data_IF_591143593882
#
_entry.id   IF_591143593882
#
_cell.length_a   1.000
_cell.length_b   1.000
_cell.length_c   1.000
_cell.angle_alpha   90.00
_cell.angle_beta   90.00
_cell.angle_gamma   90.00
#
_symmetry.space_group_name_H-M   'P 1'
#
loop_
_entity.id
_entity.type
_entity.pdbx_description
1 polymer ?
#
# COMPACT_ATOMS: atom_id res chain seq x y z
N UNK A 1 -13.66 24.55 47.00
CA UNK A 1 -12.62 23.61 46.45
C UNK A 1 -13.11 23.69 45.23
N UNK A 2 -13.25 24.54 44.44
CA UNK A 2 -14.57 24.75 42.88
C UNK A 2 -13.65 24.71 42.12
N UNK A 3 -12.99 25.59 42.25
CA UNK A 3 -12.09 26.73 41.25
C UNK A 3 -11.11 26.39 40.45
N UNK A 4 -10.19 25.01 40.80
CA UNK A 4 -9.27 24.13 40.19
C UNK A 4 -9.25 23.51 38.80
N UNK A 5 -10.62 23.04 39.13
CA UNK A 5 -10.80 21.84 37.82
C UNK A 5 -11.22 22.70 36.32
N UNK A 6 -11.70 24.11 36.46
CA UNK A 6 -12.26 24.87 35.67
C UNK A 6 -10.93 25.12 34.12
N UNK A 7 -9.94 25.18 34.91
CA UNK A 7 -8.31 25.61 34.56
C UNK A 7 -7.88 24.08 33.25
N UNK A 8 -7.83 22.98 34.33
CA UNK A 8 -7.37 22.46 33.50
C UNK A 8 -8.29 21.56 31.59
N UNK A 9 -8.90 22.09 32.15
CA UNK A 9 -10.09 21.59 31.17
C UNK A 9 -10.09 22.64 29.78
N UNK A 10 -10.38 23.83 30.12
CA UNK A 10 -9.73 24.83 29.03
C UNK A 10 -8.35 24.87 28.77
N UNK A 11 -7.23 24.34 29.32
CA UNK A 11 -6.40 24.39 29.34
C UNK A 11 -6.32 23.22 27.96
N UNK A 12 -6.37 21.98 28.33
CA UNK A 12 -6.26 20.75 26.81
C UNK A 12 -6.87 21.02 25.84
N UNK A 13 -7.93 21.64 25.72
CA UNK A 13 -8.77 22.13 24.61
C UNK A 13 -8.13 23.55 24.01
N UNK A 14 -7.29 24.17 24.47
CA UNK A 14 -6.80 25.50 23.81
C UNK A 14 -5.66 24.55 23.30
N UNK A 15 -4.78 23.74 23.73
CA UNK A 15 -3.49 22.93 23.47
C UNK A 15 -4.01 22.02 22.13
N UNK A 16 -5.62 21.22 21.98
CA UNK A 16 -6.09 20.95 20.87
C UNK A 16 -6.06 21.95 19.81
N UNK A 17 -6.72 23.03 20.07
CA UNK A 17 -6.73 24.27 19.16
C UNK A 17 -5.77 24.97 18.41
N UNK A 18 -4.90 25.04 19.39
CA UNK A 18 -3.43 25.50 18.71
C UNK A 18 -2.56 24.70 17.72
N UNK A 19 -2.80 23.18 18.16
CA UNK A 19 -2.19 22.04 17.55
C UNK A 19 -3.23 21.96 16.10
N UNK A 20 -4.11 21.85 15.53
CA UNK A 20 -4.87 22.09 14.74
C UNK A 20 -4.56 23.44 14.05
N UNK A 21 -4.54 24.50 14.42
CA UNK A 21 -3.90 25.90 13.72
C UNK A 21 -2.77 25.91 12.94
N UNK A 22 -1.72 25.06 13.71
CA UNK A 22 -0.18 24.88 13.29
C UNK A 22 -0.29 24.38 11.64
N UNK A 23 -1.06 23.25 11.68
CA UNK A 23 -1.31 21.89 10.78
C UNK A 23 -2.00 22.58 9.53
N UNK A 24 -3.25 23.64 9.63
CA UNK A 24 -3.69 24.20 8.01
C UNK A 24 -2.36 24.98 7.26
N UNK A 25 -1.24 25.69 7.96
CA UNK A 25 -0.58 26.12 6.95
C UNK A 25 0.83 25.35 6.31
N UNK A 26 0.50 24.38 6.14
CA UNK A 26 1.36 23.42 5.36
C UNK A 26 0.61 22.93 4.12
N UNK A 27 -0.45 23.13 3.92
CA UNK A 27 -1.28 22.96 2.98
C UNK A 27 -1.58 23.60 1.90
N UNK A 28 -1.03 23.58 0.74
CA UNK A 28 -1.20 24.38 -0.66
C UNK A 28 -1.03 25.44 -0.87
N UNK A 29 0.24 25.42 -1.70
CA UNK A 29 0.34 26.57 -2.24
C UNK A 29 -0.53 26.80 -3.80
N UNK A 30 -1.23 27.93 -4.05
CA UNK A 30 -2.15 28.29 -5.36
C UNK A 30 -0.71 27.74 -6.78
N UNK A 31 -1.56 27.00 -7.38
CA UNK A 31 -1.11 26.33 -8.72
C UNK A 31 -0.20 24.68 -8.24
N UNK A 32 -0.14 24.37 -7.66
CA UNK A 32 0.58 23.04 -7.12
C UNK A 32 -0.99 21.91 -7.54
N UNK A 33 -0.20 21.09 -8.70
CA UNK A 33 -0.76 19.97 -8.96
C UNK A 33 -1.10 18.87 -8.09
N UNK A 34 -0.11 18.85 -7.09
CA UNK A 34 -0.03 17.76 -5.64
C UNK A 34 -0.35 18.67 -4.68
N UNK A 35 -1.44 17.53 -3.56
CA UNK A 35 -1.22 17.75 -1.97
C UNK A 35 -0.89 17.09 -1.20
N UNK A 36 0.37 17.37 -0.44
CA UNK A 36 0.86 17.11 0.14
C UNK A 36 0.84 17.50 2.16
N UNK A 37 0.74 16.22 3.07
CA UNK A 37 0.89 15.96 4.32
C UNK A 37 1.89 15.73 4.69
N UNK A 38 2.91 16.45 5.45
CA UNK A 38 3.88 16.32 6.00
C UNK A 38 3.78 15.68 7.14
N UNK A 39 5.10 14.58 7.21
CA UNK A 39 5.08 13.77 8.75
C UNK A 39 5.41 14.83 9.85
N UNK A 40 4.92 14.71 11.00
CA UNK A 40 5.20 15.36 12.31
C UNK A 40 7.10 15.57 12.57
N UNK A 41 7.56 14.24 12.30
CA UNK A 41 8.69 13.82 12.75
C UNK A 41 9.80 13.69 12.16
N UNK A 42 11.23 13.59 11.61
CA UNK A 42 11.80 13.54 10.80
C UNK A 42 11.89 11.72 9.92
N UNK A 43 11.36 11.45 11.56
CA UNK A 43 11.82 9.67 11.41
C UNK A 43 10.22 8.89 10.87
N UNK A 44 9.19 9.52 10.77
CA UNK A 44 8.51 8.97 10.26
C UNK A 44 8.05 9.06 8.47
N UNK A 45 8.70 7.36 8.72
CA UNK A 45 8.48 6.84 6.67
C UNK A 45 7.28 6.41 6.55
N UNK A 46 6.62 7.01 5.86
CA UNK A 46 5.21 6.54 4.91
C UNK A 46 5.69 5.33 3.90
N UNK A 47 5.57 4.15 4.39
CA UNK A 47 5.39 2.94 3.60
C UNK A 47 4.66 2.29 2.78
N UNK A 48 3.73 1.83 3.22
CA UNK A 48 2.70 1.35 2.45
C UNK A 48 1.08 2.26 2.87
N UNK A 49 0.41 2.68 1.59
CA UNK A 49 -1.03 2.93 1.38
C UNK A 49 -2.15 2.13 0.76
N UNK A 50 -3.34 2.30 1.59
CA UNK A 50 -4.41 1.90 1.24
C UNK A 50 -5.24 2.59 1.35
N UNK A 51 -7.05 2.85 0.54
CA UNK A 51 -7.93 3.34 0.44
C UNK A 51 -9.19 2.89 0.93
N UNK A 52 -9.97 3.36 2.33
CA UNK A 52 -10.65 3.25 2.42
C UNK A 52 -12.08 3.52 2.43
N UNK A 53 -13.09 2.28 2.09
CA UNK A 53 -14.67 2.36 1.70
C UNK A 53 -15.29 3.77 1.99
N UNK A 54 -14.92 4.45 2.79
CA UNK A 54 -15.55 6.03 3.93
C UNK A 54 -14.38 7.18 2.94
N UNK A 55 -13.53 6.80 2.02
CA UNK A 55 -12.49 8.04 1.25
C UNK A 55 -11.48 8.05 1.95
N UNK A 56 -11.30 7.44 3.33
CA UNK A 56 -10.08 8.04 4.53
C UNK A 56 -8.82 7.16 3.88
N UNK A 57 -7.61 7.63 3.54
CA UNK A 57 -6.25 6.67 3.40
C UNK A 57 -5.67 6.18 4.67
N UNK A 58 -5.77 5.10 4.75
CA UNK A 58 -4.48 4.48 5.82
C UNK A 58 -3.07 4.10 5.18
N UNK A 59 -2.14 4.57 5.83
CA UNK A 59 -0.90 3.63 5.43
C UNK A 59 0.30 3.73 7.11
N UNK A 60 1.03 3.09 6.21
CA UNK A 60 2.13 2.39 7.79
C UNK A 60 3.23 3.68 8.13
N UNK A 61 3.31 3.90 9.29
CA UNK A 61 4.98 5.09 9.30
C UNK A 61 5.95 3.90 10.33
N UNK A 62 6.91 3.41 9.02
CA UNK A 62 7.73 2.84 9.41
C UNK A 62 8.67 3.68 10.94
N UNK A 63 9.51 2.77 11.21
CA UNK A 63 9.98 3.25 12.68
C UNK A 63 9.62 4.11 13.79
N UNK A 64 8.66 4.17 13.94
CA UNK A 64 7.37 5.21 14.69
C UNK A 64 6.52 4.29 14.85
N UNK A 65 6.39 3.13 15.17
CA UNK A 65 5.67 1.81 15.74
C UNK A 65 4.09 2.84 15.16
N UNK A 66 3.69 3.19 14.50
CA UNK A 66 2.19 3.75 14.31
C UNK A 66 1.75 3.55 13.04
N UNK A 67 0.38 3.60 12.68
CA UNK A 67 -0.46 3.97 11.79
C UNK A 67 -1.09 4.95 11.23
N UNK A 68 -1.02 5.36 10.41
CA UNK A 68 -1.45 6.83 9.83
C UNK A 68 -2.60 6.82 9.07
N UNK A 69 -3.79 7.74 9.34
CA UNK A 69 -4.71 8.04 8.50
C UNK A 69 -5.22 9.69 8.03
N UNK A 70 -5.64 10.18 6.51
CA UNK A 70 -6.04 11.07 6.05
C UNK A 70 -7.17 11.12 5.77
N UNK A 71 -8.02 11.28 6.91
CA UNK A 71 -9.32 11.91 6.72
C UNK A 71 -10.02 13.02 6.69
N UNK A 72 -11.09 13.55 5.67
CA UNK A 72 -11.14 15.07 5.43
C UNK A 72 -10.04 16.12 5.73
N UNK A 73 -8.98 15.46 4.46
CA UNK A 73 -7.46 16.76 4.64
C UNK A 73 -7.03 16.80 6.18
N UNK A 74 -7.35 15.75 7.00
CA UNK A 74 -6.88 15.74 8.66
C UNK A 74 -6.14 14.53 8.53
N UNK A 75 -4.63 14.36 8.86
CA UNK A 75 -3.67 14.01 9.34
C UNK A 75 -4.06 12.87 10.67
N UNK A 76 -4.65 12.13 10.82
CA UNK A 76 -4.33 11.77 12.24
C UNK A 76 -3.43 10.49 12.38
N UNK A 77 -3.14 10.27 13.81
CA UNK A 77 -1.79 9.18 14.52
C UNK A 77 -2.45 8.37 14.84
N UNK A 78 -2.21 7.05 15.01
CA UNK A 78 -2.73 5.81 15.67
C UNK A 78 -1.29 5.11 16.11
N UNK A 79 -0.95 5.44 17.54
CA UNK A 79 0.03 4.70 18.02
C UNK A 79 -0.24 3.27 18.25
N UNK A 80 0.80 2.23 18.04
CA UNK A 80 1.13 0.75 17.64
C UNK A 80 1.22 0.37 19.63
N UNK A 81 0.42 -0.75 19.83
CA UNK A 81 0.72 -1.15 21.47
C UNK A 81 2.17 -1.63 21.65
N UNK A 82 3.15 -1.89 20.85
CA UNK A 82 4.49 -1.95 21.23
C UNK A 82 5.38 -0.94 20.29
N UNK A 83 6.59 -0.16 20.61
CA UNK A 83 7.06 0.13 20.35
C UNK A 83 8.20 -0.20 19.18
N UNK A 84 8.06 -1.59 19.31
CA UNK A 84 8.88 -2.85 18.32
C UNK A 84 7.82 -3.36 16.89
N UNK A 85 6.70 -2.51 16.65
CA UNK A 85 5.70 -2.89 15.93
C UNK A 85 6.52 -2.22 14.22
N UNK A 86 6.46 -3.54 13.64
CA UNK A 86 7.19 -2.76 11.99
C UNK A 86 6.28 -2.97 10.90
N UNK A 87 5.11 -2.02 10.74
CA UNK A 87 3.79 -2.64 10.27
C UNK A 87 4.34 -2.46 8.42
N UNK A 88 4.23 -3.34 7.81
CA UNK A 88 4.36 -3.50 6.42
C UNK A 88 3.62 -3.92 5.37
N UNK A 89 3.03 -4.66 4.84
CA UNK A 89 1.94 -4.88 3.84
C UNK A 89 0.80 -3.77 4.32
N UNK A 90 -0.25 -3.31 3.67
CA UNK A 90 -1.40 -2.73 4.50
C UNK A 90 -2.37 -2.97 3.09
N UNK A 91 -3.59 -3.47 3.67
CA UNK A 91 -4.90 -3.29 3.05
C UNK A 91 -6.23 -2.95 3.75
N UNK A 92 -7.20 -2.16 3.14
CA UNK A 92 -8.41 -2.12 4.01
C UNK A 92 -9.00 -2.57 3.68
N UNK A 93 -10.23 -3.31 4.59
CA UNK A 93 -11.57 -4.21 4.12
C UNK A 93 -12.53 -3.37 4.05
N UNK A 94 -13.83 -3.88 3.87
CA UNK A 94 -14.55 -3.10 3.35
C UNK A 94 -15.71 -2.84 4.16
N UNK A 95 -15.47 -3.02 5.57
CA UNK A 95 -15.39 -2.25 6.86
C UNK A 95 -14.83 -1.42 7.57
N UNK A 96 -13.82 -0.70 6.79
CA UNK A 96 -12.90 0.71 6.56
C UNK A 96 -11.97 0.33 7.88
N UNK A 97 -11.51 -1.56 8.31
CA UNK A 97 -10.53 -1.59 9.25
C UNK A 97 -9.16 -1.20 8.29
N UNK A 98 -7.97 -1.30 8.53
CA UNK A 98 -6.88 -1.10 8.14
C UNK A 98 -6.14 -2.63 8.84
N UNK A 99 -5.92 -3.11 7.85
CA UNK A 99 -4.82 -5.00 8.04
C UNK A 99 -3.66 -4.56 7.55
N UNK A 100 -2.80 -4.97 8.76
CA UNK A 100 -1.71 -4.60 8.39
C UNK A 100 -0.57 -5.88 8.71
N UNK A 101 0.45 -6.27 8.60
CA UNK A 101 1.75 -6.89 8.71
C UNK A 101 2.57 -6.31 9.62
N UNK A 102 2.40 -7.19 11.24
CA UNK A 102 3.26 -6.82 11.96
C UNK A 102 4.69 -8.23 12.04
N UNK A 103 5.44 -7.66 11.72
CA UNK A 103 6.82 -8.84 11.50
C UNK A 103 7.15 -9.01 12.67
N UNK A 104 7.49 -8.00 13.44
CA UNK A 104 7.74 -8.33 15.08
C UNK A 104 6.94 -9.18 15.98
N UNK A 105 5.71 -8.92 15.95
CA UNK A 105 4.55 -10.00 16.50
C UNK A 105 4.87 -11.35 16.41
N UNK A 106 4.79 -11.36 14.41
CA UNK A 106 4.44 -12.52 13.81
C UNK A 106 3.05 -12.67 13.55
N UNK A 107 2.48 -11.53 13.43
CA UNK A 107 0.97 -11.38 13.65
C UNK A 107 0.48 -10.61 12.29
N UNK A 108 -0.80 -11.41 11.76
CA UNK A 108 -1.78 -9.96 11.19
C UNK A 108 -2.15 -9.05 11.84
N UNK A 109 -2.24 -7.44 12.04
CA UNK A 109 -2.92 -6.93 12.92
C UNK A 109 -3.63 -6.30 12.19
N UNK A 110 -5.34 -5.91 12.79
CA UNK A 110 -6.16 -5.13 12.22
C UNK A 110 -6.53 -3.71 13.19
N UNK A 111 -6.36 -2.57 12.83
CA UNK A 111 -6.69 -1.51 13.21
C UNK A 111 -8.56 -0.99 12.61
N UNK A 112 -9.54 -0.42 13.30
CA UNK A 112 -11.17 -0.47 12.75
C UNK A 112 -10.61 1.33 12.64
N UNK A 113 -11.96 1.99 12.40
CA UNK A 113 -12.04 2.95 12.05
C UNK A 113 -11.93 4.04 13.25
N UNK A 114 -12.28 3.08 14.33
CA UNK A 114 -12.66 3.69 15.58
C UNK A 114 -11.18 3.80 16.23
N UNK A 115 -10.09 3.22 16.11
CA UNK A 115 -8.50 3.19 16.37
C UNK A 115 -8.37 1.92 17.52
N UNK A 116 -9.37 0.62 17.69
CA UNK A 116 -9.35 -0.24 18.28
C UNK A 116 -8.33 -0.98 17.28
N UNK A 117 -7.46 -1.79 18.12
CA UNK A 117 -6.59 -2.64 17.79
C UNK A 117 -6.51 -3.94 18.17
N UNK A 118 -7.12 -4.94 16.96
CA UNK A 118 -6.76 -6.51 17.24
C UNK A 118 -5.59 -7.30 16.54
N UNK A 119 -4.68 -8.23 16.97
CA UNK A 119 -4.01 -9.19 16.33
C UNK A 119 -4.06 -10.60 16.13
N UNK A 120 -3.79 -11.20 15.40
CA UNK A 120 -3.85 -12.77 14.73
C UNK A 120 -2.55 -13.29 14.50
N UNK A 121 -1.82 -14.26 15.78
CA UNK A 121 -0.83 -14.57 15.54
C UNK A 121 -0.57 -15.42 14.52
N UNK A 122 0.25 -16.04 13.60
CA UNK A 122 0.70 -16.77 12.90
C UNK A 122 0.94 -18.24 13.14
N UNK A 123 1.67 -18.08 14.39
CA UNK A 123 1.55 -19.85 14.67
C UNK A 123 2.95 -20.16 14.52
N UNK A 124 3.80 -19.26 13.84
CA UNK A 124 5.01 -20.00 13.17
C UNK A 124 5.92 -19.59 13.63
N UNK A 125 7.47 -19.98 14.05
CA UNK A 125 8.27 -19.36 14.46
C UNK A 125 9.33 -18.50 13.44
N UNK A 126 9.43 -18.84 12.16
CA UNK A 126 10.17 -17.69 11.40
C UNK A 126 8.86 -17.64 10.39
N UNK A 127 8.58 -16.22 10.55
CA UNK A 127 7.48 -15.54 9.42
C UNK A 127 8.02 -13.75 8.85
N UNK A 128 8.72 -13.89 7.63
CA UNK A 128 8.71 -12.46 7.10
C UNK A 128 7.51 -12.28 6.26
N UNK A 129 6.57 -11.54 6.54
CA UNK A 129 5.18 -11.39 5.63
C UNK A 129 5.43 -10.18 4.67
N UNK A 130 5.34 -10.45 3.87
CA UNK A 130 5.42 -9.54 2.24
C UNK A 130 4.36 -8.45 2.52
N UNK A 131 3.51 -8.61 0.85
CA UNK A 131 2.79 -7.58 0.79
C UNK A 131 0.94 -8.11 1.20
N UNK A 132 0.02 -7.52 1.71
CA UNK A 132 -0.73 -7.60 1.80
C UNK A 132 -2.33 -7.16 1.21
N UNK A 133 -3.51 -8.02 0.96
CA UNK A 133 -4.55 -7.47 0.37
C UNK A 133 -5.99 -7.81 1.24
N UNK A 134 -7.06 -6.81 0.84
CA UNK A 134 -7.97 -7.28 1.53
C UNK A 134 -9.26 -7.66 0.33
N UNK A 135 -9.95 -8.88 0.21
CA UNK A 135 -10.77 -8.68 -0.45
C UNK A 135 -12.22 -8.50 -0.36
N UNK A 136 -12.98 -8.48 -1.34
CA UNK A 136 -13.96 -7.49 -1.01
C UNK A 136 -15.20 -8.20 -0.27
N UNK A 137 -14.89 -9.34 0.04
CA UNK A 137 -15.56 -9.75 1.38
C UNK A 137 -14.95 -10.13 2.51
N UNK A 138 -13.97 -9.23 2.81
CA UNK A 138 -13.31 -9.74 4.04
C UNK A 138 -12.02 -9.98 4.31
N UNK A 139 -11.61 -11.25 3.37
CA UNK A 139 -10.28 -12.26 3.74
C UNK A 139 -9.16 -11.43 3.32
N UNK A 140 -8.11 -11.57 4.23
CA UNK A 140 -7.11 -11.28 3.99
C UNK A 140 -6.31 -11.91 3.45
N UNK A 141 -5.02 -11.77 2.45
CA UNK A 141 -4.42 -12.66 1.92
C UNK A 141 -3.12 -12.09 1.67
N UNK A 142 -1.99 -12.38 2.64
CA UNK A 142 -0.81 -12.21 2.28
C UNK A 142 0.36 -13.22 1.94
N UNK A 143 1.89 -12.73 1.69
CA UNK A 143 2.75 -13.27 1.74
C UNK A 143 3.56 -13.97 2.76
N UNK A 144 3.70 -15.16 2.67
CA UNK A 144 4.43 -15.62 3.80
C UNK A 144 6.26 -16.18 3.37
N UNK A 145 7.38 -15.13 3.06
CA UNK A 145 8.23 -15.48 2.56
C UNK A 145 8.78 -16.87 3.07
N UNK A 146 9.25 -16.47 4.04
CA UNK A 146 9.77 -17.60 4.69
C UNK A 146 8.87 -19.11 4.83
N UNK A 147 7.89 -19.04 4.34
CA UNK A 147 6.50 -20.12 4.22
C UNK A 147 6.51 -20.75 2.86
N UNK A 148 7.06 -20.13 2.16
CA UNK A 148 6.56 -20.58 0.77
C UNK A 148 5.23 -20.47 1.01
N UNK A 149 4.62 -19.88 1.42
CA UNK A 149 2.80 -19.76 0.78
C UNK A 149 2.55 -18.53 0.72
N UNK A 150 1.32 -18.33 0.61
CA UNK A 150 0.33 -17.59 0.40
C UNK A 150 -0.87 -18.12 0.98
N UNK A 151 -1.11 -16.96 2.26
CA UNK A 151 -2.03 -17.61 3.25
C UNK A 151 -3.21 -16.80 3.18
N UNK A 152 -4.16 -17.11 3.96
CA UNK A 152 -5.58 -16.21 3.89
C UNK A 152 -5.75 -16.53 5.57
N UNK A 153 -6.40 -15.40 5.66
CA UNK A 153 -6.75 -15.10 7.26
C UNK A 153 -8.50 -14.77 6.87
N UNK A 154 -9.65 -15.36 7.14
CA UNK A 154 -10.37 -15.13 7.43
C UNK A 154 -11.78 -15.78 8.69
N UNK A 155 -11.96 -14.61 9.05
CA UNK A 155 -13.25 -14.92 10.40
C UNK A 155 -12.11 -15.61 11.51
N UNK A 156 -11.00 -15.33 11.58
CA UNK A 156 -10.18 -15.63 12.53
C UNK A 156 -9.33 -16.80 11.97
N UNK A 157 -9.61 -17.55 10.66
CA UNK A 157 -8.77 -18.94 10.44
C UNK A 157 -7.69 -18.45 9.68
N UNK A 158 -6.77 -19.34 9.63
CA UNK A 158 -5.89 -19.07 9.09
C UNK A 158 -5.43 -20.29 7.93
N UNK A 159 -5.78 -20.10 6.41
CA UNK A 159 -5.22 -21.35 5.53
C UNK A 159 -4.26 -21.04 4.90
N UNK A 160 -3.39 -21.89 4.86
CA UNK A 160 -1.86 -21.62 4.18
C UNK A 160 -2.03 -22.56 2.78
N UNK A 161 -1.96 -21.74 1.90
CA UNK A 161 -1.67 -22.10 0.37
C UNK A 161 0.18 -22.03 0.10
N UNK A 162 0.31 -23.88 0.68
CA UNK A 162 1.93 -23.91 0.55
C UNK A 162 2.40 -24.22 -1.52
N UNK A 163 2.94 -23.46 -1.67
CA UNK A 163 3.63 -23.87 -3.05
C UNK A 163 4.68 -24.77 -3.34
N UNK A 164 5.40 -25.52 -4.23
CA UNK A 164 6.79 -25.91 -3.72
C UNK A 164 7.27 -25.36 -5.08
N UNK A 165 8.05 -24.07 -4.38
CA UNK A 165 9.04 -23.76 -5.12
C UNK A 165 10.73 -23.30 -4.21
N UNK A 166 11.52 -24.27 -5.27
CA UNK A 166 13.01 -24.27 -4.77
C UNK A 166 13.52 -22.87 -4.72
N UNK A 167 12.93 -21.86 -6.17
CA UNK A 167 13.49 -20.59 -5.80
C UNK A 167 12.33 -19.78 -5.42
N UNK A 168 11.39 -19.42 -4.81
CA UNK A 168 10.17 -18.61 -4.61
C UNK A 168 10.06 -17.90 -3.33
N UNK A 169 10.39 -16.63 -3.51
CA UNK A 169 10.06 -15.89 -2.34
C UNK A 169 8.77 -14.80 -2.60
N UNK A 170 7.79 -15.41 -2.11
CA UNK A 170 6.67 -14.60 -2.51
C UNK A 170 6.59 -13.15 -1.89
N UNK A 171 6.34 -12.30 -2.63
CA UNK A 171 6.41 -11.14 -2.24
C UNK A 171 5.08 -9.72 -2.74
N UNK A 172 4.69 -9.37 -3.74
CA UNK A 172 3.44 -8.70 -3.72
C UNK A 172 2.14 -9.51 -3.89
N UNK A 173 0.97 -9.07 -3.00
CA UNK A 173 -0.04 -9.65 -3.13
C UNK A 173 -1.10 -8.56 -3.57
N UNK A 174 -1.62 -8.98 -4.73
CA UNK A 174 -3.65 -8.55 -4.84
C UNK A 174 -4.43 -9.09 -5.00
N UNK A 175 -5.61 -8.96 -4.81
CA UNK A 175 -7.00 -9.68 -4.78
C UNK A 175 -7.61 -8.96 -5.90
N UNK A 176 -8.16 -9.89 -6.63
CA UNK A 176 -9.20 -9.78 -7.64
C UNK A 176 -10.84 -9.55 -7.64
N UNK A 177 -11.50 -8.93 -7.85
CA UNK A 177 -13.18 -8.99 -7.91
C UNK A 177 -13.75 -9.87 -6.98
N UNK A 178 -13.46 -11.05 -8.07
CA UNK A 178 -13.90 -12.14 -7.62
C UNK A 178 -13.52 -13.33 -6.11
N UNK A 179 -12.49 -12.58 -5.42
CA UNK A 179 -11.40 -12.99 -4.36
C UNK A 179 -10.68 -13.77 -4.48
N UNK A 180 -10.17 -13.97 -5.64
CA UNK A 180 -8.94 -14.69 -5.94
C UNK A 180 -7.73 -13.68 -5.46
N UNK A 181 -7.01 -14.63 -4.94
CA UNK A 181 -5.29 -13.50 -5.15
C UNK A 181 -4.54 -14.28 -6.30
N UNK A 182 -4.10 -13.14 -6.34
CA UNK A 182 -2.73 -13.15 -7.02
C UNK A 182 -1.24 -12.38 -6.28
N UNK A 183 -0.38 -12.82 -6.40
CA UNK A 183 1.17 -13.15 -6.39
C UNK A 183 2.14 -12.99 -6.98
N UNK A 184 3.07 -12.22 -6.97
CA UNK A 184 4.95 -12.22 -7.69
C UNK A 184 5.51 -13.15 -6.57
N UNK A 185 6.43 -14.29 -7.47
CA UNK A 185 7.06 -15.06 -6.91
C UNK A 185 8.63 -14.10 -7.49
N UNK A 186 9.73 -13.55 -6.67
CA UNK A 186 10.82 -12.44 -7.48
C UNK A 186 11.71 -13.38 -7.63
N UNK A 187 11.92 -14.46 -6.61
CA UNK A 187 13.24 -15.63 -7.55
C UNK A 187 12.76 -16.25 -7.97
N UNK A 188 11.52 -16.52 -8.14
CA UNK A 188 10.85 -17.54 -9.33
C UNK A 188 10.46 -17.23 -10.69
N UNK A 189 10.95 -15.98 -10.55
CA UNK A 189 10.16 -15.50 -11.71
C UNK A 189 8.85 -15.74 -12.15
N UNK A 190 8.02 -15.73 -11.41
CA UNK A 190 6.53 -16.04 -11.80
C UNK A 190 5.54 -15.23 -11.26
N UNK A 191 4.06 -15.54 -11.42
CA UNK A 191 3.37 -14.79 -11.09
C UNK A 191 2.01 -16.44 -10.33
N UNK A 192 1.90 -16.34 -9.31
CA UNK A 192 0.94 -16.77 -8.98
C UNK A 192 -1.02 -16.70 -8.68
N UNK A 193 -1.24 -17.55 -8.97
CA UNK A 193 -2.83 -17.29 -8.95
C UNK A 193 -4.11 -18.78 -7.97
N UNK A 194 -3.87 -17.83 -6.90
CA UNK A 194 -4.76 -18.62 -5.65
C UNK A 194 -5.95 -18.63 -5.81
N UNK A 195 -6.82 -19.69 -6.37
CA UNK A 195 -8.33 -19.57 -6.07
C UNK A 195 -9.32 -19.33 -4.76
N UNK A 196 -9.96 -19.31 -4.37
CA UNK A 196 -10.71 -18.93 -3.43
C UNK A 196 -10.70 -20.66 -2.67
N UNK A 197 -11.11 -21.92 -3.40
CA UNK A 197 -10.83 -22.75 -2.71
C UNK A 197 -9.77 -23.70 -2.39
N UNK A 198 -8.59 -23.31 -2.71
CA UNK A 198 -6.94 -23.17 -2.73
C UNK A 198 -6.65 -23.81 -3.93
N UNK A 199 -7.06 -23.44 -5.05
CA UNK A 199 -6.38 -24.32 -6.19
C UNK A 199 -5.48 -22.99 -6.86
N UNK A 200 -3.77 -23.54 -7.05
CA UNK A 200 -2.82 -22.72 -7.48
C UNK A 200 -2.24 -22.46 -9.20
N UNK A 201 -2.23 -22.07 -9.46
CA UNK A 201 -1.60 -21.90 -11.39
C UNK A 201 -0.71 -21.14 -11.19
N UNK A 202 0.96 -21.36 -11.77
CA UNK A 202 1.82 -20.66 -11.77
C UNK A 202 2.07 -20.33 -13.41
N UNK A 203 2.40 -19.00 -13.31
CA UNK A 203 2.35 -18.50 -14.79
C UNK A 203 4.01 -17.71 -14.11
N UNK A 204 4.95 -18.80 -15.67
CA UNK A 204 6.08 -18.63 -15.88
C UNK A 204 6.12 -17.05 -16.73
N UNK A 205 7.01 -16.07 -16.28
CA UNK A 205 7.26 -14.54 -16.95
C UNK A 205 8.42 -14.98 -18.03
N UNK A 206 8.27 -14.46 -19.31
CA UNK A 206 8.63 -15.03 -20.45
C UNK A 206 10.20 -14.19 -20.50
N UNK A 207 10.42 -12.67 -19.97
CA UNK A 207 11.79 -13.12 -19.58
C UNK A 207 12.62 -13.06 -18.41
N UNK A 208 13.36 -14.07 -18.70
CA UNK A 208 14.16 -14.23 -17.32
C UNK A 208 14.73 -13.73 -16.40
N UNK A 209 14.57 -13.77 -14.94
CA UNK A 209 15.18 -12.58 -14.06
C UNK A 209 14.27 -11.93 -14.27
N UNK A 210 13.53 -10.85 -14.50
CA UNK A 210 12.58 -10.01 -14.30
C UNK A 210 12.37 -9.70 -13.17
N UNK A 211 12.30 -10.28 -12.54
CA UNK A 211 12.84 -10.07 -10.63
C UNK A 211 10.98 -9.03 -10.53
N UNK A 212 9.67 -9.77 -10.52
CA UNK A 212 8.65 -9.42 -10.72
C UNK A 212 8.19 -8.86 -9.04
N UNK A 213 7.45 -7.87 -8.45
CA UNK A 213 7.76 -7.06 -7.13
C UNK A 213 6.33 -6.82 -7.38
N UNK A 214 5.52 -5.88 -7.17
CA UNK A 214 4.43 -4.92 -6.40
C UNK A 214 3.26 -5.59 -7.42
N UNK A 215 2.35 -6.01 -7.79
CA UNK A 215 1.11 -6.65 -8.20
C UNK A 215 0.03 -5.91 -8.14
N UNK A 216 -1.04 -5.55 -8.99
CA UNK A 216 -1.90 -5.27 -9.26
C UNK A 216 -3.43 -5.63 -10.05
N UNK A 217 -4.55 -5.48 -9.46
CA UNK A 217 -5.74 -6.18 -10.77
C UNK A 217 -6.72 -5.17 -11.38
N UNK A 218 -6.80 -5.48 -12.35
CA UNK A 218 -7.51 -4.02 -12.92
C UNK A 218 -9.05 -4.19 -13.27
N UNK A 219 -9.52 -3.37 -13.30
CA UNK A 219 -11.05 -3.66 -13.34
C UNK A 219 -11.72 -4.91 -14.65
N UNK A 220 -11.05 -4.77 -15.46
CA UNK A 220 -10.98 -5.64 -17.46
C UNK A 220 -10.56 -7.41 -16.60
N UNK A 221 -10.12 -7.94 -15.69
CA UNK A 221 -9.86 -8.98 -15.05
C UNK A 221 -7.89 -8.97 -15.28
N UNK A 222 -7.51 -7.99 -15.90
CA UNK A 222 -5.58 -7.92 -16.51
C UNK A 222 -5.19 -7.84 -14.97
N UNK A 223 -4.19 -8.46 -14.77
CA UNK A 223 -3.02 -7.99 -13.60
C UNK A 223 -1.89 -7.54 -13.93
N UNK A 224 -1.39 -6.87 -13.16
CA UNK A 224 -0.35 -5.65 -13.63
C UNK A 224 0.51 -5.86 -12.38
N UNK A 225 2.13 -5.74 -13.08
CA UNK A 225 3.30 -6.33 -12.32
C UNK A 225 4.47 -5.30 -12.46
N UNK A 226 5.35 -5.20 -11.32
CA UNK A 226 6.80 -4.26 -12.00
C UNK A 226 7.59 -5.37 -12.08
N UNK A 227 8.50 -5.25 -12.90
CA UNK A 227 9.45 -6.07 -13.39
C UNK A 227 10.96 -5.37 -13.38
N UNK A 228 11.31 -5.37 -11.72
CA UNK A 228 12.04 -4.38 -11.04
C UNK A 228 13.24 -4.40 -11.96
N UNK A 229 13.88 -5.42 -12.72
CA UNK A 229 15.51 -5.37 -12.87
C UNK A 229 15.19 -4.30 -14.90
N UNK A 230 14.40 -4.36 -15.01
CA UNK A 230 14.48 -3.92 -16.46
C UNK A 230 13.75 -2.55 -16.60
N UNK A 231 12.87 -2.23 -15.45
CA UNK A 231 11.94 -1.26 -15.44
C UNK A 231 10.74 -1.04 -16.43
N UNK A 232 9.98 -2.31 -16.09
CA UNK A 232 9.43 -2.29 -16.78
C UNK A 232 7.97 -2.80 -16.23
N UNK A 233 6.93 -2.31 -16.61
CA UNK A 233 5.44 -2.76 -15.99
C UNK A 233 4.86 -3.84 -17.08
N UNK A 234 4.72 -4.91 -16.49
CA UNK A 234 4.09 -6.14 -16.94
C UNK A 234 2.57 -6.02 -16.55
N UNK A 235 2.14 -7.18 -17.82
CA UNK A 235 0.58 -7.59 -17.70
C UNK A 235 0.50 -8.41 -18.23
N UNK A 236 -0.55 -9.27 -17.37
CA UNK A 236 -0.70 -10.85 -17.79
C UNK A 236 -2.59 -10.61 -17.85
N UNK A 237 -3.14 -10.67 -19.54
CA UNK A 237 -4.43 -10.60 -19.34
C UNK A 237 -4.87 -11.81 -20.12
N UNK A 238 -5.66 -12.65 -20.05
CA UNK A 238 -6.47 -13.85 -20.83
C UNK A 238 -5.07 -15.34 -21.21
N UNK A 239 -4.33 -15.19 -20.34
CA UNK A 239 -2.91 -16.10 -20.23
C UNK A 239 -1.62 -15.23 -21.16
N UNK A 240 -1.92 -14.19 -22.09
CA UNK A 240 -0.81 -14.05 -22.84
C UNK A 240 0.02 -12.22 -21.51
N UNK A 241 0.82 -12.62 -22.09
CA UNK A 241 2.04 -11.58 -21.83
C UNK A 241 1.98 -10.33 -22.24
N UNK A 242 2.19 -8.94 -21.81
CA UNK A 242 2.79 -7.94 -22.55
C UNK A 242 3.46 -7.07 -21.53
N UNK A 243 4.45 -6.37 -21.60
CA UNK A 243 5.44 -5.31 -21.12
C UNK A 243 5.55 -3.98 -21.38
N UNK A 244 5.57 -3.34 -20.72
CA UNK A 244 5.57 -1.27 -21.26
C UNK A 244 6.99 -0.93 -20.64
N UNK A 245 7.91 -0.76 -21.40
CA UNK A 245 9.23 0.29 -20.88
C UNK A 245 9.06 1.14 -20.10
N UNK A 246 9.41 1.62 -18.98
CA UNK A 246 9.41 2.82 -18.41
C UNK A 246 10.73 3.39 -18.59
N UNK A 247 10.00 5.16 -19.38
CA UNK A 247 11.61 5.58 -19.90
C UNK A 247 12.22 6.71 -18.83
N UNK A 248 13.53 6.41 -18.60
CA UNK A 248 14.58 7.05 -18.03
C UNK A 248 15.47 6.14 -17.34
N UNK A 249 16.58 6.96 -16.59
CA UNK A 249 18.03 6.18 -16.38
C UNK A 249 17.47 5.35 -15.54
N UNK A 250 17.35 4.13 -15.09
CA UNK A 250 17.27 3.64 -13.87
C UNK A 250 16.14 3.93 -12.79
N UNK A 251 14.60 4.62 -13.04
CA UNK A 251 13.86 4.72 -12.47
C UNK A 251 13.60 4.68 -10.94
N UNK A 252 13.98 3.62 -10.85
CA UNK A 252 13.47 2.14 -9.32
C UNK A 252 11.98 1.83 -9.14
N UNK A 253 11.50 1.39 -9.67
CA UNK A 253 9.90 1.44 -9.83
C UNK A 253 9.62 0.60 -8.42
N UNK A 254 8.23 1.03 -7.93
CA UNK A 254 7.79 1.01 -6.73
C UNK A 254 6.33 1.27 -6.76
N UNK A 255 5.86 0.52 -5.69
CA UNK A 255 4.31 1.35 -5.62
C UNK A 255 3.92 0.55 -7.04
N UNK A 256 2.36 0.06 -6.97
CA UNK A 256 1.62 -0.23 -8.43
C UNK A 256 0.11 0.12 -7.89
N UNK A 257 -0.75 0.62 -8.73
CA UNK A 257 -2.22 0.45 -8.56
C UNK A 257 -2.85 0.75 -9.67
N UNK A 258 -3.87 -0.21 -9.87
CA UNK A 258 -5.22 0.29 -11.36
C UNK A 258 -5.62 0.76 -10.72
N UNK A 259 -6.41 2.22 -11.41
CA UNK A 259 -7.32 2.90 -11.15
C UNK A 259 -8.25 2.78 -11.85
N UNK A 260 -10.03 3.16 -11.53
CA UNK A 260 -10.98 2.67 -11.84
C UNK A 260 -11.68 3.13 -13.40
N UNK A 261 -10.61 3.86 -14.22
CA UNK A 261 -10.47 3.66 -15.47
C UNK A 261 -9.06 3.34 -16.70
N UNK A 262 -8.50 2.27 -16.09
CA UNK A 262 -8.00 1.12 -16.16
C UNK A 262 -6.38 1.33 -16.48
N UNK A 263 -6.18 3.07 -15.57
CA UNK A 263 -4.99 3.66 -15.77
C UNK A 263 -4.32 2.93 -14.84
N UNK A 264 -2.84 2.46 -15.53
CA UNK A 264 -1.76 2.12 -14.27
C UNK A 264 -1.16 2.78 -13.73
N UNK A 265 -0.67 3.09 -12.04
CA UNK A 265 0.24 4.24 -11.67
C UNK A 265 0.93 3.63 -10.82
N UNK A 266 2.48 4.35 -10.92
CA UNK A 266 3.17 3.70 -10.57
C UNK A 266 4.29 4.77 -9.84
N UNK A 267 5.05 4.31 -8.66
CA UNK A 267 6.12 5.30 -7.97
C UNK A 267 7.57 4.75 -8.63
N UNK A 268 8.06 6.54 -8.81
CA UNK A 268 9.69 6.22 -9.16
C UNK A 268 10.89 7.04 -8.55
N UNK A 269 11.01 5.51 -7.49
CA UNK A 269 12.12 6.32 -5.94
C UNK A 269 13.10 7.21 -6.64
N UNK A 270 13.83 7.30 -8.00
CA UNK A 270 15.17 7.90 -8.22
C UNK A 270 14.66 9.03 -9.23
N UNK A 271 13.43 8.84 -9.85
CA UNK A 271 12.95 9.79 -10.54
C UNK A 271 12.18 10.82 -9.63
N UNK A 272 11.77 10.48 -8.64
CA UNK A 272 11.23 11.78 -8.08
C UNK A 272 9.73 11.66 -8.04
N UNK A 273 8.92 10.97 -9.05
CA UNK A 273 7.77 11.35 -9.73
C UNK A 273 6.72 10.25 -9.27
N UNK A 274 5.98 10.26 -10.25
CA UNK A 274 5.01 9.39 -10.62
C UNK A 274 5.11 8.50 -11.72
N UNK A 275 4.41 7.72 -12.58
CA UNK A 275 4.00 7.38 -13.86
C UNK A 275 2.94 6.68 -14.11
N UNK A 276 2.10 7.05 -15.46
CA UNK A 276 0.99 6.56 -15.26
C UNK A 276 1.16 5.83 -16.80
N UNK A 277 0.50 4.96 -17.14
CA UNK A 277 0.22 4.30 -17.76
C UNK A 277 -1.05 3.41 -18.43
N UNK A 278 -1.12 4.47 -19.72
CA UNK A 278 -2.67 4.66 -20.46
C UNK A 278 -2.17 3.68 -21.77
N UNK A 279 -3.50 3.10 -22.31
CA UNK A 279 -3.05 3.00 -23.92
C UNK A 279 -1.80 2.82 -24.48
N UNK A 280 -1.00 1.87 -23.70
CA UNK A 280 0.65 1.35 -24.04
C UNK A 280 2.19 2.52 -23.68
N UNK A 281 1.53 3.73 -23.68
CA UNK A 281 1.94 4.75 -23.46
C UNK A 281 2.31 5.52 -21.38
N UNK A 282 3.56 5.63 -21.72
CA UNK A 282 3.99 6.31 -20.12
C UNK A 282 3.97 7.35 -19.99
N UNK A 283 3.29 8.48 -19.30
CA UNK A 283 3.23 9.52 -18.92
C UNK A 283 4.06 9.68 -17.49
N UNK A 284 4.61 10.80 -17.36
CA UNK A 284 5.32 10.80 -15.77
C UNK A 284 5.12 12.01 -15.45
N UNK A 285 4.99 12.61 -14.02
CA UNK A 285 4.66 13.60 -12.64
C UNK A 285 5.88 13.67 -12.32
N UNK A 286 5.86 14.82 -12.18
CA UNK A 286 7.38 15.15 -11.26
C UNK A 286 7.24 15.68 -9.94
N UNK A 287 6.51 14.95 -8.78
CA UNK A 287 6.32 15.77 -7.67
C UNK A 287 7.25 17.03 -7.49
N UNK A 288 6.48 17.90 -6.49
CA UNK A 288 6.81 19.24 -6.59
C UNK A 288 8.28 19.60 -5.50
N UNK A 289 8.66 18.49 -4.49
CA UNK A 289 10.14 18.29 -3.87
C UNK A 289 10.81 17.55 -4.23
N UNK A 290 12.33 18.19 -4.21
CA UNK A 290 13.14 17.56 -4.21
C UNK A 290 13.60 16.28 -3.63
N UNK A 291 14.13 15.41 -4.07
CA UNK A 291 14.38 14.20 -3.35
C UNK A 291 13.02 13.50 -2.21
N UNK A 292 12.14 13.61 -3.48
CA UNK A 292 10.95 12.86 -3.05
C UNK A 292 11.04 11.28 -3.77
N UNK A 293 10.57 10.56 -2.91
CA UNK A 293 10.65 8.94 -3.01
C UNK A 293 9.18 8.33 -2.79
N UNK A 294 8.33 8.53 -3.89
CA UNK A 294 7.42 7.20 -4.03
C UNK A 294 7.32 6.16 -3.71
N UNK A 295 6.73 5.81 -2.83
CA UNK A 295 7.08 3.92 -2.78
C UNK A 295 5.98 3.68 -2.46
N UNK A 296 4.72 3.55 -2.92
CA UNK A 296 3.10 2.95 -2.72
C UNK A 296 2.13 3.67 -2.82
N UNK A 297 1.78 3.18 -3.60
CA UNK A 297 0.58 4.16 -4.30
C UNK A 297 -1.04 3.60 -4.39
N UNK A 298 -2.10 4.12 -4.26
CA UNK A 298 -3.43 3.50 -4.41
C UNK A 298 -4.66 4.43 -5.21
N UNK A 299 -5.34 4.09 -6.13
CA UNK A 299 -6.11 4.97 -6.68
C UNK A 299 -7.58 4.31 -5.76
N UNK A 300 -7.80 6.06 -5.27
CA UNK A 300 -9.20 6.21 -4.72
C UNK A 300 -10.38 5.75 -5.44
N UNK A 301 -11.41 5.99 -4.86
CA UNK A 301 -12.81 5.47 -5.85
C UNK A 301 -13.23 6.85 -6.35
N UNK A 302 -12.88 8.43 -6.24
CA UNK A 302 -12.73 9.16 -6.73
C UNK A 302 -11.88 9.40 -8.39
N UNK A 303 -10.61 8.54 -7.96
CA UNK A 303 -9.74 8.28 -9.20
C UNK A 303 -8.35 8.99 -8.72
N UNK A 304 -8.31 10.05 -7.84
CA UNK A 304 -7.56 10.33 -7.36
C UNK A 304 -6.48 9.59 -6.76
N UNK A 305 -5.20 9.50 -7.18
CA UNK A 305 -3.95 8.71 -7.33
C UNK A 305 -3.05 9.32 -5.77
N UNK A 306 -3.63 8.78 -4.68
CA UNK A 306 -2.52 8.66 -3.70
C UNK A 306 -1.08 8.01 -3.36
N UNK A 307 -0.16 8.66 -2.25
CA UNK A 307 1.25 8.08 -2.47
C UNK A 307 1.72 8.28 -0.95
N UNK A 308 2.65 7.34 -0.61
CA UNK A 308 3.15 7.52 0.29
C UNK A 308 4.90 7.77 -0.17
N UNK A 309 5.45 8.38 0.64
CA UNK A 309 6.77 8.98 0.39
C UNK A 309 7.72 8.60 1.27
N UNK A 310 8.44 7.88 1.36
CA UNK A 310 9.79 7.78 2.16
C UNK A 310 10.41 9.03 2.73
N UNK A 311 10.17 10.02 1.87
CA UNK A 311 11.22 11.23 1.89
C UNK A 311 9.99 11.90 3.61
N UNK A 312 9.26 11.33 4.09
CA UNK A 312 8.40 11.31 5.33
C UNK A 312 7.00 12.59 4.59
N UNK A 313 6.25 12.10 3.60
CA UNK A 313 4.65 12.80 3.30
C UNK A 313 3.93 11.53 2.70
N UNK A 314 2.88 11.92 2.57
CA UNK A 314 1.89 11.00 2.03
C UNK A 314 1.35 12.49 1.22
N UNK A 315 0.81 12.05 -0.23
CA UNK A 315 0.32 13.12 -0.74
C UNK A 315 -0.73 12.45 -1.99
N UNK A 316 -0.95 13.33 -2.86
CA UNK A 316 -2.19 13.17 -3.54
C UNK A 316 -2.57 13.94 -4.55
N UNK A 317 -2.34 13.09 -6.22
CA UNK A 317 -2.62 13.96 -7.00
C UNK A 317 -3.51 13.71 -7.53
N UNK A 318 -4.69 14.80 -7.28
CA UNK A 318 -6.53 15.20 -7.66
C UNK A 318 -6.46 14.74 -9.03
N UNK A 319 -7.93 13.54 -9.25
CA UNK A 319 -8.04 13.30 -10.72
C UNK A 319 -8.10 14.17 -11.73
N UNK A 320 -8.79 15.48 -11.63
CA UNK A 320 -8.68 16.61 -12.31
C UNK A 320 -7.22 16.92 -12.88
N UNK A 321 -6.42 16.16 -12.44
CA UNK A 321 -4.86 16.69 -12.88
C UNK A 321 -4.25 15.34 -13.36
N UNK A 322 -5.01 14.45 -13.18
CA UNK A 322 -4.73 13.16 -13.62
C UNK A 322 -4.47 12.82 -15.53
N UNK A 323 -5.42 13.72 -15.52
CA UNK A 323 -6.24 13.53 -16.86
C UNK A 323 -5.61 14.62 -17.96
N UNK A 324 -5.06 15.13 -18.31
CA UNK A 324 -4.79 16.52 -18.33
C UNK A 324 -3.00 16.04 -19.44
#
# INVERSE_FOLDING_TARGET
MRGRQIWLVAAVVAAALLGTAAWLANVNQPGTRFVEYRMEHPRDLPTAIAAAPDGSIWFTIDLAAAMGRVRDGHLERFPLPSNNVEPGGLGVGPDGSAWYTDNSARAISRITPAGEISSFPLGTPIVRVGGLAVSPEGAVWFAEATGYSITRLKDGEITRHVFESPRGDPYGVAVAADGTAWATLRSGNQLLHITTDGEIKAYDLPKPAAVPSDIATGPDGSVWFIELRENRIGRLKDELFEDYQVPGDSPMLAGLTVAGDGAVWFGMLRGGGLGRLTDGRVETFKLPREGARPCSLVADRSGNVWYADISGYVGMLPMQHARR
#
